data_IF_530375420224
#
_entry.id   IF_530375420224
#
_cell.length_a   1.000
_cell.length_b   1.000
_cell.length_c   1.000
_cell.angle_alpha   90.00
_cell.angle_beta   90.00
_cell.angle_gamma   90.00
#
_symmetry.space_group_name_H-M   'P 1'
#
loop_
_entity.id
_entity.type
_entity.pdbx_description
1 polymer ?
#
# COMPACT_ATOMS: atom_id res chain seq x y z
N UNK A 1 -32.71 41.06 -21.78
CA UNK A 1 -31.69 39.99 -21.99
C UNK A 1 -32.11 39.32 -20.61
N UNK A 2 -31.99 37.55 -21.02
CA UNK A 2 -32.49 36.74 -20.32
C UNK A 2 -31.27 36.22 -19.63
N UNK A 3 -30.95 36.38 -18.22
CA UNK A 3 -29.86 35.74 -17.54
C UNK A 3 -29.25 33.88 -17.70
N UNK A 4 -28.51 33.81 -18.47
CA UNK A 4 -27.92 32.62 -18.98
C UNK A 4 -27.79 31.87 -17.14
N UNK A 5 -27.95 31.17 -16.67
CA UNK A 5 -27.76 30.27 -15.51
C UNK A 5 -26.21 29.83 -15.89
N UNK A 6 -24.96 30.21 -15.07
CA UNK A 6 -24.33 30.06 -14.70
C UNK A 6 -23.52 29.00 -14.74
N UNK A 7 -22.51 27.84 -15.47
CA UNK A 7 -22.77 26.40 -15.56
C UNK A 7 -21.95 26.30 -13.90
N UNK A 8 -22.64 25.38 -12.69
CA UNK A 8 -21.81 24.87 -11.84
C UNK A 8 -20.33 24.58 -11.62
N UNK A 9 -19.43 25.33 -11.42
CA UNK A 9 -17.82 25.44 -11.38
C UNK A 9 -17.77 24.09 -10.86
N UNK A 10 -16.44 23.17 -11.86
CA UNK A 10 -16.72 21.86 -11.85
C UNK A 10 -16.05 22.11 -9.88
N UNK A 11 -16.54 21.12 -9.05
CA UNK A 11 -16.66 20.76 -8.00
C UNK A 11 -14.84 20.59 -7.84
N UNK A 12 -14.04 21.47 -7.63
CA UNK A 12 -12.96 21.44 -7.17
C UNK A 12 -12.79 21.12 -5.47
N UNK A 13 -12.33 19.46 -5.55
CA UNK A 13 -11.77 18.74 -4.41
C UNK A 13 -11.89 17.25 -4.46
N UNK A 14 -11.60 16.78 -5.27
CA UNK A 14 -11.02 15.29 -5.40
C UNK A 14 -9.85 15.73 -4.95
N UNK A 15 -9.55 15.10 -3.55
CA UNK A 15 -8.53 15.04 -2.77
C UNK A 15 -8.04 14.06 -2.85
N UNK A 16 -6.63 14.08 -4.03
CA UNK A 16 -5.79 12.53 -4.78
C UNK A 16 -5.87 12.03 -3.34
N UNK A 17 -6.26 11.27 -3.12
CA UNK A 17 -5.50 10.43 -1.95
C UNK A 17 -4.87 9.99 -2.23
N UNK A 18 -3.55 10.52 -1.82
CA UNK A 18 -1.49 10.01 -2.15
C UNK A 18 -1.93 8.63 -1.51
N UNK A 19 -1.70 7.73 -2.67
CA UNK A 19 -1.19 6.18 -2.82
C UNK A 19 -0.34 5.70 -2.43
N UNK A 20 -0.19 5.95 -1.34
CA UNK A 20 1.43 5.70 -0.40
C UNK A 20 0.93 4.88 0.80
N UNK A 21 1.49 3.86 1.10
CA UNK A 21 1.36 2.62 2.06
C UNK A 21 1.32 3.40 3.54
N UNK A 22 0.50 2.69 5.11
CA UNK A 22 0.09 3.95 5.64
C UNK A 22 1.34 3.37 6.57
N UNK A 23 1.63 4.47 7.32
CA UNK A 23 2.97 5.10 7.86
C UNK A 23 3.46 3.47 9.11
N UNK A 24 2.60 3.21 9.63
CA UNK A 24 2.77 1.75 10.25
C UNK A 24 3.44 0.55 9.38
N UNK A 25 3.08 0.60 7.99
CA UNK A 25 2.95 -0.70 7.39
C UNK A 25 4.80 -0.23 7.44
N UNK A 26 5.05 0.89 6.78
CA UNK A 26 6.73 1.23 6.22
C UNK A 26 7.49 1.34 7.95
N UNK A 27 7.04 1.64 8.72
CA UNK A 27 8.09 1.36 10.18
C UNK A 27 8.00 -0.14 9.95
N UNK A 28 6.99 -1.15 10.23
CA UNK A 28 7.39 -2.74 10.01
C UNK A 28 8.32 -2.81 9.27
N UNK A 29 8.26 -2.63 7.72
CA UNK A 29 9.50 -3.28 6.97
C UNK A 29 10.52 -2.75 7.04
N UNK A 30 10.62 -1.60 7.88
CA UNK A 30 11.59 -0.70 8.59
C UNK A 30 12.23 -1.36 9.30
N UNK A 31 11.84 -1.83 10.20
CA UNK A 31 12.01 -2.18 11.24
C UNK A 31 12.61 -3.66 11.29
N UNK A 32 11.94 -5.04 10.30
CA UNK A 32 12.32 -6.03 9.77
C UNK A 32 13.50 -5.96 8.96
N UNK A 33 14.03 -5.39 8.15
CA UNK A 33 14.78 -5.00 7.30
C UNK A 33 16.12 -5.18 7.91
N UNK A 34 15.82 -3.82 9.49
CA UNK A 34 17.34 -3.89 10.32
C UNK A 34 17.14 -4.96 11.31
N UNK A 35 16.78 -5.27 11.62
CA UNK A 35 16.65 -6.96 12.57
C UNK A 35 17.09 -7.48 11.87
N UNK A 36 16.59 -7.87 10.46
CA UNK A 36 17.31 -8.82 9.58
C UNK A 36 18.74 -8.99 9.36
N UNK A 37 19.01 -7.50 9.17
CA UNK A 37 20.33 -7.32 9.09
C UNK A 37 21.22 -7.24 9.97
N UNK A 38 21.00 -7.07 11.19
CA UNK A 38 21.76 -7.35 12.48
C UNK A 38 21.94 -8.72 12.98
N UNK A 39 20.46 -9.83 12.90
CA UNK A 39 21.14 -11.07 12.30
C UNK A 39 22.23 -11.58 11.42
N UNK A 40 21.83 -11.32 10.67
CA UNK A 40 22.96 -11.21 9.58
C UNK A 40 23.98 -10.51 9.78
N UNK A 41 24.55 -10.14 10.13
CA UNK A 41 25.68 -9.53 10.31
C UNK A 41 26.37 -10.01 11.53
N UNK A 42 25.82 -10.53 12.61
CA UNK A 42 26.12 -11.42 13.55
C UNK A 42 26.36 -12.91 13.24
N UNK A 43 25.93 -13.36 12.34
CA UNK A 43 26.35 -14.71 11.58
C UNK A 43 27.41 -14.40 11.03
N UNK A 44 27.19 -14.13 10.04
CA UNK A 44 28.50 -13.02 9.27
C UNK A 44 29.98 -13.35 9.68
N UNK A 45 30.05 -12.22 10.89
CA UNK A 45 30.31 -12.36 11.93
C UNK A 45 31.56 -13.22 12.36
N UNK A 46 30.51 -14.60 13.37
CA UNK A 46 30.47 -15.35 14.06
C UNK A 46 31.31 -16.45 13.07
N UNK A 47 31.06 -16.45 11.89
CA UNK A 47 30.75 -17.82 10.68
C UNK A 47 32.58 -17.37 10.41
N UNK A 48 32.97 -16.12 10.12
CA UNK A 48 34.53 -15.66 9.64
C UNK A 48 35.30 -15.49 11.12
N UNK A 49 35.04 -15.70 12.34
CA UNK A 49 35.64 -15.35 13.37
C UNK A 49 35.90 -17.00 13.59
N UNK A 50 35.16 -18.22 13.63
CA UNK A 50 35.27 -19.33 13.56
C UNK A 50 36.48 -20.03 12.29
N UNK A 51 36.68 -19.19 11.16
CA UNK A 51 37.33 -19.92 10.07
C UNK A 51 39.00 -19.43 10.37
N UNK A 52 38.99 -18.56 11.74
CA UNK A 52 40.64 -17.59 11.97
C UNK A 52 40.99 -17.95 13.11
N UNK A 53 42.38 -17.97 12.87
CA UNK A 53 43.94 -18.14 14.09
C UNK A 53 44.50 -16.92 13.82
N UNK A 54 44.20 -16.16 15.21
CA UNK A 54 44.96 -14.54 14.91
C UNK A 54 44.30 -13.42 14.97
N UNK A 55 44.87 -12.24 14.17
CA UNK A 55 44.22 -11.05 14.24
C UNK A 55 43.58 -11.15 12.71
N UNK A 56 42.56 -11.52 12.99
CA UNK A 56 40.72 -11.25 12.23
C UNK A 56 40.34 -9.86 11.87
N UNK A 57 40.49 -8.91 12.47
CA UNK A 57 39.40 -8.11 12.46
C UNK A 57 39.20 -7.31 11.51
N UNK A 58 39.67 -7.50 10.44
CA UNK A 58 39.60 -6.70 9.06
C UNK A 58 38.38 -7.73 8.31
N UNK A 59 38.70 -9.50 8.29
CA UNK A 59 38.23 -10.33 8.04
C UNK A 59 36.51 -10.69 8.78
N UNK A 60 36.55 -10.56 9.83
CA UNK A 60 35.49 -10.48 10.60
C UNK A 60 34.68 -9.37 10.52
N UNK A 61 34.84 -8.47 10.26
CA UNK A 61 33.86 -7.25 10.22
C UNK A 61 33.46 -7.43 8.52
N UNK A 62 34.70 -7.53 7.34
CA UNK A 62 34.02 -8.21 5.95
C UNK A 62 32.67 -9.07 6.24
N UNK A 63 33.27 -10.26 6.58
CA UNK A 63 31.92 -10.96 7.12
C UNK A 63 30.90 -10.99 7.71
N UNK A 64 31.09 -9.74 8.64
CA UNK A 64 29.47 -9.17 9.34
C UNK A 64 28.83 -8.24 8.49
N UNK A 65 29.60 -7.57 7.72
CA UNK A 65 29.24 -6.45 6.80
C UNK A 65 28.38 -7.24 5.87
N UNK A 66 29.64 -8.38 4.58
CA UNK A 66 28.31 -9.23 3.45
C UNK A 66 27.31 -9.87 4.33
N UNK A 67 27.13 -10.59 5.56
CA UNK A 67 26.08 -11.13 6.38
C UNK A 67 24.77 -10.30 6.43
N UNK A 68 25.05 -8.94 6.64
CA UNK A 68 24.49 -8.29 7.41
C UNK A 68 23.86 -7.62 5.58
N UNK A 69 24.41 -7.21 5.20
CA UNK A 69 23.66 -6.82 3.95
C UNK A 69 22.79 -7.74 3.39
N UNK A 70 23.20 -9.19 2.98
CA UNK A 70 22.39 -10.02 2.63
C UNK A 70 20.68 -10.77 3.40
N UNK A 71 21.66 -10.22 4.27
CA UNK A 71 20.47 -10.59 5.67
C UNK A 71 19.46 -9.31 5.38
N UNK A 72 19.50 -8.16 5.52
CA UNK A 72 18.75 -6.45 5.19
C UNK A 72 18.24 -6.92 3.58
N UNK A 73 19.41 -7.41 2.40
CA UNK A 73 18.49 -7.51 0.90
C UNK A 73 17.80 -8.69 1.02
N UNK A 74 17.52 -9.79 1.31
CA UNK A 74 16.89 -10.60 1.23
C UNK A 74 14.97 -10.26 2.12
N UNK A 75 15.39 -9.33 3.32
CA UNK A 75 14.23 -9.28 4.31
C UNK A 75 13.48 -7.80 3.40
N UNK A 76 14.20 -7.06 2.71
CA UNK A 76 13.56 -5.42 1.73
C UNK A 76 12.95 -6.62 0.48
N UNK A 77 12.94 -7.60 -0.04
CA UNK A 77 12.21 -7.91 -1.50
C UNK A 77 11.24 -8.50 -0.49
N UNK A 78 11.09 -9.45 0.44
CA UNK A 78 9.77 -9.97 1.00
C UNK A 78 9.34 -8.64 1.55
N UNK A 79 9.36 -7.62 2.36
CA UNK A 79 8.88 -6.57 2.80
C UNK A 79 8.34 -5.83 1.51
N UNK A 80 8.99 -5.75 0.02
CA UNK A 80 8.08 -4.97 -0.58
C UNK A 80 7.26 -5.53 -1.43
N UNK A 81 7.45 -6.89 -1.33
CA UNK A 81 6.53 -7.96 -1.67
C UNK A 81 5.34 -7.70 -0.82
N UNK A 82 5.44 -7.61 -0.08
CA UNK A 82 3.88 -7.57 1.47
C UNK A 82 3.27 -6.52 0.82
N UNK A 83 3.85 -5.34 0.70
CA UNK A 83 3.45 -4.29 0.81
C UNK A 83 2.61 -3.99 -0.44
N UNK A 84 3.65 -5.05 -1.64
CA UNK A 84 2.96 -4.93 -3.68
C UNK A 84 1.39 -5.75 -3.40
N UNK A 85 1.61 -6.83 -2.46
CA UNK A 85 0.14 -7.46 -1.97
C UNK A 85 -0.93 -6.50 -1.36
N UNK A 86 -0.35 -6.21 -0.33
CA UNK A 86 -1.59 -5.27 0.31
C UNK A 86 -1.94 -4.14 -0.40
N UNK A 87 -1.54 -3.56 -1.86
CA UNK A 87 -1.93 -2.76 -2.61
C UNK A 87 -2.75 -3.05 -3.33
N UNK A 88 -2.91 -3.97 -3.62
CA UNK A 88 -3.39 -5.00 -4.82
C UNK A 88 -4.93 -5.36 -4.43
N UNK A 89 -4.74 -6.17 -3.20
CA UNK A 89 -6.18 -6.59 -2.48
C UNK A 89 -6.96 -5.12 -1.95
N UNK A 90 -6.33 -3.93 -1.58
CA UNK A 90 -6.82 -2.64 -1.25
C UNK A 90 -7.38 -1.87 -2.64
N UNK A 91 -7.33 -2.38 -3.85
CA UNK A 91 -7.38 -1.77 -4.96
C UNK A 91 -8.94 -2.49 -5.45
N UNK A 92 -8.88 -3.72 -5.10
CA UNK A 92 -9.83 -4.89 -5.23
C UNK A 92 -11.36 -4.62 -4.28
N UNK A 93 -10.97 -3.95 -2.81
CA UNK A 93 -12.16 -4.05 -2.29
C UNK A 93 -12.67 -2.31 -2.15
N UNK A 94 -11.90 -1.67 -2.68
CA UNK A 94 -12.41 -0.15 -3.64
C UNK A 94 -13.41 -0.69 -5.08
N UNK A 95 -12.95 -1.40 -5.96
CA UNK A 95 -13.58 -1.43 -6.89
C UNK A 95 -14.87 -1.91 -6.24
N UNK A 96 -14.74 -3.06 -5.83
CA UNK A 96 -15.86 -3.71 -5.36
C UNK A 96 -16.87 -3.00 -4.55
N UNK A 97 -16.86 -2.31 -3.43
CA UNK A 97 -17.46 -1.44 -2.65
C UNK A 97 -18.29 -0.32 -3.70
N UNK A 98 -17.68 0.10 -4.83
CA UNK A 98 -17.78 1.39 -5.69
C UNK A 98 -19.10 0.64 -6.31
N UNK A 99 -19.04 -1.23 -7.24
CA UNK A 99 -19.79 -1.58 -7.65
C UNK A 99 -20.81 -2.22 -7.29
N UNK A 100 -21.07 -2.38 -5.99
CA UNK A 100 -22.12 -2.63 -4.87
C UNK A 100 -22.99 -1.21 -5.14
N UNK A 101 -21.99 -0.09 -4.77
CA UNK A 101 -23.26 1.55 -4.36
C UNK A 101 -23.89 1.64 -5.69
N UNK A 102 -23.54 1.36 -6.94
CA UNK A 102 -24.28 1.19 -8.19
C UNK A 102 -24.77 0.24 -8.49
N UNK A 103 -24.78 -0.81 -7.65
CA UNK A 103 -26.02 -2.03 -7.62
C UNK A 103 -27.15 -1.20 -6.90
N UNK A 104 -26.74 -0.92 -5.36
CA UNK A 104 -27.98 -0.35 -4.52
C UNK A 104 -29.04 0.90 -5.24
N UNK A 105 -28.13 1.70 -5.89
CA UNK A 105 -28.58 2.95 -6.64
C UNK A 105 -29.58 2.37 -7.70
N UNK A 106 -29.34 2.16 -8.46
CA UNK A 106 -29.83 0.97 -9.52
C UNK A 106 -31.20 0.58 -9.20
N UNK A 107 -30.91 -0.33 -7.83
CA UNK A 107 -32.34 -1.13 -7.18
C UNK A 107 -33.00 -0.05 -6.09
N UNK A 108 -32.21 0.84 -5.81
CA UNK A 108 -33.25 2.38 -5.39
C UNK A 108 -34.04 3.04 -6.67
N UNK A 109 -33.94 3.23 -7.76
CA UNK A 109 -34.31 3.81 -9.03
C UNK A 109 -34.94 2.58 -9.58
N UNK A 110 -34.95 1.21 -9.29
CA UNK A 110 -36.51 0.66 -9.91
C UNK A 110 -36.96 0.29 -8.93
N UNK A 111 -36.99 0.10 -7.37
CA UNK A 111 -37.77 0.17 -6.25
C UNK A 111 -38.90 1.88 -6.31
N UNK A 112 -38.14 2.82 -6.51
CA UNK A 112 -39.08 4.12 -6.93
C UNK A 112 -40.01 4.10 -8.26
N UNK A 113 -39.78 3.62 -9.53
CA UNK A 113 -40.57 3.29 -10.59
C UNK A 113 -41.63 2.36 -10.32
N UNK A 114 -41.19 1.13 -9.21
CA UNK A 114 -42.38 0.16 -9.03
C UNK A 114 -43.48 1.09 -8.19
N UNK A 115 -43.15 2.01 -7.18
CA UNK A 115 -43.97 2.40 -6.59
C UNK A 115 -44.70 3.84 -6.82
N UNK A 116 -44.18 4.56 -8.01
CA UNK A 116 -45.12 5.82 -8.83
C UNK A 116 -44.69 5.33 -10.14
N UNK A 117 -45.73 4.54 -10.68
CA UNK A 117 -44.97 4.16 -11.98
C UNK A 117 -45.56 5.58 -13.12
N UNK A 118 -46.53 6.38 -12.62
CA UNK A 118 -46.91 7.50 -13.07
C UNK A 118 -46.31 8.85 -13.11
N UNK A 119 -45.00 9.22 -11.86
CA UNK A 119 -44.24 9.85 -11.62
C UNK A 119 -43.59 10.20 -12.87
N UNK A 120 -44.38 11.48 -13.86
CA UNK A 120 -43.68 12.41 -14.75
C UNK A 120 -42.41 13.11 -14.66
N UNK A 121 -41.44 13.25 -14.98
CA UNK A 121 -40.67 14.65 -14.71
C UNK A 121 -41.45 15.67 -15.05
N UNK A 122 -41.25 16.30 -14.20
CA UNK A 122 -42.06 17.70 -13.91
C UNK A 122 -40.40 19.02 -14.69
N UNK A 123 -40.90 18.93 -16.24
CA UNK A 123 -40.42 19.85 -16.87
C UNK A 123 -40.60 20.79 -16.83
N UNK A 124 -39.48 21.72 -15.86
CA UNK A 124 -39.29 23.21 -15.61
C UNK A 124 -38.50 24.22 -16.54
#
# INVERSE_FOLDING_TARGET
MPDTPEPPAPATSATVATGAPPLGARIGAFAAILAAGAAGGFIGYAITDLQCSGDCSVNTAIGGLVGALLGAVGVAIVAVLALRAMHEWRTIVERDATAAERELDAKRARRARAIDPNRRPRVR
#
